data_IF_790745151795
#
_entry.id   IF_790745151795
#
_cell.length_a   1.000
_cell.length_b   1.000
_cell.length_c   1.000
_cell.angle_alpha   90.00
_cell.angle_beta   90.00
_cell.angle_gamma   90.00
#
_symmetry.space_group_name_H-M   'P 1'
#
loop_
_entity.id
_entity.type
_entity.pdbx_description
1 polymer ?
#
# COMPACT_ATOMS: atom_id res chain seq x y z
N UNK A 1 -13.02 -20.77 -6.48
CA UNK A 1 -13.26 -20.04 -7.68
C UNK A 1 -14.52 -18.25 -7.52
N UNK A 2 -15.54 -18.56 -7.38
CA UNK A 2 -16.54 -17.89 -7.45
C UNK A 2 -16.47 -16.23 -7.13
N UNK A 3 -15.97 -15.86 -5.92
CA UNK A 3 -15.59 -14.78 -5.19
C UNK A 3 -14.21 -14.08 -6.47
N UNK A 4 -13.20 -14.41 -6.88
CA UNK A 4 -12.68 -13.74 -7.26
C UNK A 4 -13.12 -13.06 -8.36
N UNK A 5 -13.89 -13.50 -9.31
CA UNK A 5 -14.52 -13.00 -10.53
C UNK A 5 -15.57 -12.00 -9.90
N UNK A 6 -16.12 -11.64 -9.25
CA UNK A 6 -16.92 -11.22 -8.68
C UNK A 6 -15.91 -9.90 -8.05
N UNK A 7 -15.17 -10.37 -7.34
CA UNK A 7 -13.92 -8.87 -7.51
C UNK A 7 -13.27 -8.33 -8.74
N UNK A 8 -13.07 -9.11 -9.41
CA UNK A 8 -12.75 -8.33 -10.75
C UNK A 8 -13.78 -7.42 -11.67
N UNK A 9 -14.75 -7.86 -11.12
CA UNK A 9 -16.38 -7.06 -12.09
C UNK A 9 -16.08 -6.00 -11.28
N UNK A 10 -15.68 -5.85 -10.13
CA UNK A 10 -16.08 -4.70 -9.02
C UNK A 10 -15.02 -3.81 -9.28
N UNK A 11 -13.34 -4.80 -9.26
CA UNK A 11 -12.06 -3.45 -9.96
C UNK A 11 -12.44 -2.91 -11.36
N UNK A 12 -13.18 -3.85 -12.16
CA UNK A 12 -13.78 -3.38 -13.68
C UNK A 12 -14.56 -2.44 -13.62
N UNK A 13 -15.69 -1.95 -13.07
CA UNK A 13 -16.32 -1.18 -12.49
C UNK A 13 -15.76 0.10 -12.04
N UNK A 14 -14.89 -0.16 -10.90
CA UNK A 14 -14.54 1.20 -10.20
C UNK A 14 -13.83 1.83 -12.12
N UNK A 15 -13.18 1.52 -12.78
CA UNK A 15 -12.35 2.27 -13.61
C UNK A 15 -13.21 2.38 -14.51
N UNK A 16 -14.01 1.92 -14.71
CA UNK A 16 -15.00 2.17 -15.60
C UNK A 16 -16.14 3.30 -15.43
N UNK A 17 -16.05 3.69 -14.24
CA UNK A 17 -16.50 4.74 -13.16
C UNK A 17 -15.30 6.13 -13.21
N UNK A 18 -14.12 5.43 -13.65
CA UNK A 18 -13.46 6.80 -13.76
C UNK A 18 -12.10 6.91 -12.15
N UNK A 19 -12.08 5.60 -11.63
CA UNK A 19 -11.22 5.80 -10.69
C UNK A 19 -9.43 5.89 -11.68
N UNK A 20 -8.81 6.51 -11.37
CA UNK A 20 -7.09 6.56 -11.57
C UNK A 20 -6.34 5.50 -10.70
N UNK A 21 -6.77 5.18 -9.68
CA UNK A 21 -5.60 4.13 -8.97
C UNK A 21 -7.21 2.98 -8.15
N UNK A 22 -6.44 1.86 -8.10
CA UNK A 22 -7.29 0.48 -7.65
C UNK A 22 -6.75 0.40 -6.25
N UNK A 23 -7.31 0.93 -4.59
CA UNK A 23 -6.80 -0.09 -3.78
C UNK A 23 -7.18 -0.96 -3.29
N UNK A 24 -6.74 -1.98 -2.94
CA UNK A 24 -6.83 -3.16 -2.91
C UNK A 24 -5.91 -3.71 -1.12
N UNK A 25 -7.03 -3.96 -0.64
CA UNK A 25 -6.94 -4.40 0.36
C UNK A 25 -8.05 -6.13 1.18
N UNK A 26 -7.29 -7.03 1.43
CA UNK A 26 -7.31 -8.52 1.58
C UNK A 26 -7.46 -8.53 3.37
N UNK A 27 -7.37 -7.53 4.42
CA UNK A 27 -6.99 -7.94 5.46
C UNK A 27 -8.47 -8.06 6.00
N UNK A 28 -8.96 -9.78 6.00
CA UNK A 28 -9.82 -10.34 6.54
C UNK A 28 -9.13 -11.48 7.49
N UNK A 29 -9.63 -12.18 8.88
CA UNK A 29 -8.81 -12.79 10.01
C UNK A 29 -9.14 -14.32 8.88
N UNK A 30 -9.74 -14.66 8.35
CA UNK A 30 -9.94 -16.16 7.94
C UNK A 30 -9.47 -16.27 6.46
N UNK A 31 -8.70 -15.31 6.22
CA UNK A 31 -8.19 -15.05 5.13
C UNK A 31 -6.29 -14.81 5.38
N UNK A 32 -5.52 -15.87 4.31
CA UNK A 32 -4.07 -15.65 4.18
C UNK A 32 -4.06 -14.33 2.96
N UNK A 33 -3.78 -13.28 3.93
CA UNK A 33 -3.67 -12.01 3.08
C UNK A 33 -2.47 -11.64 2.15
N UNK A 34 -0.96 -12.74 2.76
CA UNK A 34 -0.64 -12.78 1.51
C UNK A 34 -0.61 -13.31 0.20
N UNK A 35 -1.09 -14.32 0.76
CA UNK A 35 -1.49 -15.51 -0.52
C UNK A 35 -3.08 -14.54 -1.31
N UNK A 36 -3.30 -14.09 -0.61
CA UNK A 36 -4.82 -13.52 -1.55
C UNK A 36 -4.45 -12.04 -1.98
N UNK A 37 -3.79 -11.40 -1.66
CA UNK A 37 -3.17 -10.18 -2.29
C UNK A 37 -2.56 -11.03 -2.99
N UNK A 38 -1.36 -11.54 -3.36
CA UNK A 38 -0.39 -12.12 -4.68
C UNK A 38 -1.10 -12.54 -5.67
N UNK A 39 -2.61 -13.51 -5.15
CA UNK A 39 -3.23 -13.79 -6.49
C UNK A 39 -4.16 -12.58 -6.91
N UNK A 40 -4.57 -11.72 -6.11
CA UNK A 40 -5.38 -10.90 -6.78
C UNK A 40 -5.03 -10.12 -7.33
N UNK A 41 -3.62 -9.50 -6.82
CA UNK A 41 -2.61 -8.72 -8.21
C UNK A 41 -2.49 -9.69 -9.42
N UNK A 42 -2.20 -10.47 -9.36
CA UNK A 42 -1.81 -11.16 -10.06
C UNK A 42 -2.46 -11.45 -11.60
N UNK A 43 -3.75 -11.86 -10.67
CA UNK A 43 -5.25 -11.73 -11.84
C UNK A 43 -5.89 -10.68 -12.33
N UNK A 44 -5.59 -9.27 -11.48
CA UNK A 44 -5.66 -7.72 -12.07
C UNK A 44 -4.67 -7.81 -13.44
N UNK A 45 -3.51 -8.29 -13.21
CA UNK A 45 -2.72 -7.83 -14.47
C UNK A 45 -2.81 -8.97 -15.50
N UNK A 46 -3.64 -9.46 -15.27
CA UNK A 46 -3.97 -9.92 -16.69
C UNK A 46 -5.46 -10.42 -17.02
N UNK A 47 -5.74 -8.93 -16.78
CA UNK A 47 -7.16 -8.08 -17.67
C UNK A 47 -6.76 -6.70 -17.68
N UNK A 48 -6.38 -6.67 -18.87
CA UNK A 48 -5.64 -4.94 -19.82
C UNK A 48 -7.16 -4.08 -19.33
N UNK A 49 -7.99 -4.39 -19.31
CA UNK A 49 -8.85 -2.91 -18.80
C UNK A 49 -8.90 -2.76 -17.50
N UNK A 50 -8.08 -3.45 -16.59
CA UNK A 50 -8.26 -2.95 -15.18
C UNK A 50 -6.42 -2.70 -14.74
N UNK A 51 -5.76 -3.10 -15.32
CA UNK A 51 -4.08 -3.26 -15.71
C UNK A 51 -3.91 -1.70 -16.21
N UNK A 52 -4.65 -1.16 -17.08
CA UNK A 52 -4.46 0.23 -17.16
C UNK A 52 -4.37 1.49 -16.13
N UNK A 53 -4.63 1.02 -14.97
CA UNK A 53 -4.50 2.25 -13.26
C UNK A 53 -3.32 1.37 -12.50
N UNK A 54 -2.90 2.02 -11.57
CA UNK A 54 -1.52 1.61 -10.84
C UNK A 54 -2.70 0.95 -9.71
N UNK A 55 -1.73 0.49 -8.95
CA UNK A 55 -2.40 0.03 -7.67
C UNK A 55 -2.18 0.33 -6.21
N UNK A 56 -2.85 0.56 -5.42
CA UNK A 56 -2.25 1.22 -4.20
C UNK A 56 -3.13 -0.32 -3.64
N UNK A 57 -1.67 -0.97 -2.71
CA UNK A 57 -1.70 -2.24 -1.70
C UNK A 57 -1.88 -1.95 -0.87
N UNK A 58 -3.17 -1.90 0.26
CA UNK A 58 -3.56 -1.68 1.12
C UNK A 58 -3.68 -2.83 1.97
N UNK A 59 -2.45 -2.99 3.16
CA UNK A 59 -2.69 -3.58 4.34
C UNK A 59 -1.83 -3.51 5.76
N UNK A 60 -2.37 -3.47 6.94
CA UNK A 60 -1.97 -3.28 7.97
C UNK A 60 -0.59 -4.50 8.21
N UNK A 61 -0.51 -5.17 7.88
CA UNK A 61 0.32 -6.06 7.57
C UNK A 61 1.57 -5.78 6.37
N UNK A 62 3.04 -5.20 6.78
CA UNK A 62 4.13 -5.12 5.67
C UNK A 62 4.08 -6.64 4.87
N UNK A 63 3.90 -7.67 5.35
CA UNK A 63 3.99 -8.71 4.70
C UNK A 63 3.31 -8.83 3.42
N UNK A 64 2.14 -8.47 3.34
CA UNK A 64 1.06 -8.46 2.82
C UNK A 64 1.23 -7.32 1.67
N UNK A 65 1.52 -6.41 1.73
CA UNK A 65 1.76 -4.85 1.04
C UNK A 65 3.34 -5.61 0.01
N UNK A 66 4.45 -6.12 1.14
CA UNK A 66 5.64 -6.26 0.14
C UNK A 66 5.35 -8.18 -0.46
N UNK A 67 4.21 -8.19 -0.56
CA UNK A 67 3.64 -9.29 -1.64
C UNK A 67 2.85 -9.16 -3.04
N UNK A 68 2.32 -7.91 -2.77
CA UNK A 68 1.98 -6.77 -3.29
C UNK A 68 2.68 -6.55 -4.38
N UNK A 69 3.47 -5.70 -3.77
CA UNK A 69 4.34 -5.25 -4.16
C UNK A 69 5.34 -6.08 -5.38
N UNK A 70 5.73 -7.49 -5.11
CA UNK A 70 6.75 -8.37 -5.55
C UNK A 70 5.65 -8.89 -7.17
N UNK A 71 4.34 -8.70 -7.12
CA UNK A 71 3.22 -9.31 -8.01
C UNK A 71 2.77 -8.18 -8.95
N UNK A 72 3.29 -6.80 -8.74
CA UNK A 72 2.65 -6.31 -9.57
C UNK A 72 3.70 -5.58 -10.42
N UNK A 73 3.08 -5.18 -11.56
CA UNK A 73 3.61 -4.84 -13.43
C UNK A 73 3.78 -3.07 -12.95
N UNK A 74 4.92 -2.79 -13.43
CA UNK A 74 4.65 -1.00 -13.19
C UNK A 74 4.92 -0.23 -11.76
N UNK A 75 4.42 1.10 -11.76
CA UNK A 75 4.77 1.69 -10.08
C UNK A 75 3.13 1.22 -9.77
N UNK A 76 3.35 0.91 -7.89
CA UNK A 76 2.50 0.68 -7.37
C UNK A 76 2.59 1.79 -6.33
N UNK A 77 1.47 1.57 -5.48
CA UNK A 77 1.11 2.78 -4.37
C UNK A 77 1.44 1.71 -3.13
N UNK A 78 2.45 1.82 -1.59
CA UNK A 78 2.35 1.27 -0.93
C UNK A 78 1.64 1.80 0.19
N UNK A 79 0.48 1.40 0.48
CA UNK A 79 -0.58 1.86 1.90
C UNK A 79 -0.28 1.11 2.86
N UNK A 80 0.09 0.92 4.19
CA UNK A 80 0.86 2.14 4.38
C UNK A 80 1.77 2.13 5.34
N UNK A 81 2.61 3.12 5.79
CA UNK A 81 4.21 2.55 6.61
C UNK A 81 3.95 3.97 7.89
N UNK A 82 4.55 3.89 8.63
CA UNK A 82 3.90 4.53 9.79
C UNK A 82 5.29 4.88 11.19
N UNK A 83 5.28 5.81 11.68
CA UNK A 83 6.27 5.53 12.91
C UNK A 83 5.62 4.85 14.64
N UNK A 84 4.51 4.21 13.98
CA UNK A 84 3.86 3.76 15.46
C UNK A 84 5.06 2.79 16.05
N UNK A 85 6.08 1.79 15.13
CA UNK A 85 7.41 0.89 15.76
C UNK A 85 8.30 1.44 16.00
N UNK A 86 8.59 2.51 15.57
CA UNK A 86 9.52 3.78 15.44
C UNK A 86 10.30 3.38 14.19
N UNK A 87 11.12 4.65 14.30
CA UNK A 87 12.33 5.01 13.17
C UNK A 87 13.00 4.02 12.79
N UNK A 88 13.18 2.70 13.22
CA UNK A 88 14.02 2.14 12.39
C UNK A 88 13.25 1.26 11.95
N UNK A 89 12.25 0.11 12.24
CA UNK A 89 11.04 -0.32 11.63
C UNK A 89 10.51 0.63 10.32
N UNK A 90 9.72 2.10 10.68
CA UNK A 90 9.75 2.58 9.53
C UNK A 90 11.04 3.06 8.22
N UNK A 91 11.84 3.23 8.74
CA UNK A 91 13.45 2.92 7.78
C UNK A 91 13.38 2.01 7.02
N UNK A 92 13.32 0.87 7.71
CA UNK A 92 13.81 -0.47 7.15
C UNK A 92 12.71 -1.02 5.66
N UNK A 93 11.39 -0.45 5.97
CA UNK A 93 10.32 -0.30 5.18
C UNK A 93 10.22 0.51 4.24
N UNK A 94 10.23 1.68 4.30
CA UNK A 94 11.20 2.81 3.40
C UNK A 94 11.78 2.22 2.31
N UNK A 95 13.10 1.53 2.97
CA UNK A 95 14.19 1.48 1.88
C UNK A 95 13.51 0.15 0.85
N UNK A 96 12.63 -0.86 1.77
CA UNK A 96 12.41 -2.11 0.47
C UNK A 96 11.32 -1.45 -0.31
N UNK A 97 10.26 -0.44 0.04
CA UNK A 97 9.19 0.17 -0.81
C UNK A 97 9.74 0.77 -1.50
N UNK A 98 11.30 1.87 -1.52
CA UNK A 98 12.41 2.22 -2.74
C UNK A 98 12.57 1.04 -3.45
N UNK A 99 13.55 0.12 -2.92
CA UNK A 99 14.11 -1.19 -3.77
C UNK A 99 12.82 -1.47 -4.69
N UNK A 100 11.66 -1.39 -4.85
CA UNK A 100 10.18 -1.60 -5.66
C UNK A 100 10.38 -0.96 -6.33
N UNK A 101 10.41 0.62 -6.26
CA UNK A 101 10.40 1.94 -6.73
C UNK A 101 8.94 2.16 -6.46
N UNK A 102 8.07 1.95 -5.76
CA UNK A 102 6.66 2.33 -5.48
C UNK A 102 6.67 3.57 -4.72
N UNK A 103 5.28 4.17 -5.04
CA UNK A 103 5.37 5.35 -4.17
C UNK A 103 5.05 4.86 -2.62
N UNK A 104 4.70 5.94 -1.61
CA UNK A 104 4.53 5.38 -0.41
C UNK A 104 3.76 6.28 0.38
N UNK A 105 2.22 5.58 0.64
CA UNK A 105 1.42 6.32 1.82
C UNK A 105 1.96 6.84 3.21
N UNK A 106 2.20 7.61 4.15
CA UNK A 106 2.76 7.33 5.30
C UNK A 106 1.41 7.78 6.42
N UNK A 107 0.86 7.32 7.16
CA UNK A 107 0.06 7.62 8.28
C UNK A 107 0.91 8.63 9.27
N UNK A 108 0.18 9.48 9.35
CA UNK A 108 0.44 10.24 10.76
C UNK A 108 -0.02 9.52 12.03
N UNK A 109 0.94 8.33 12.54
CA UNK A 109 1.05 7.80 13.22
C UNK A 109 2.22 7.92 13.85
N UNK A 110 2.79 7.68 15.48
CA UNK A 110 4.03 7.49 15.97
C UNK A 110 4.24 6.67 16.89
N UNK A 111 5.17 6.47 17.54
CA UNK A 111 5.39 6.22 19.21
C UNK A 111 4.45 6.54 20.02
N UNK A 112 3.87 7.99 19.99
CA UNK A 112 2.52 8.68 21.01
C UNK A 112 1.46 8.42 20.10
N UNK A 113 1.23 7.47 19.02
CA UNK A 113 -0.24 7.37 18.75
C UNK A 113 -0.52 7.76 17.71
N UNK A 114 -2.31 7.81 16.93
CA UNK A 114 -2.31 8.38 15.86
C UNK A 114 -2.53 9.90 16.67
N UNK A 115 -2.18 10.51 14.95
CA UNK A 115 -2.27 12.55 15.34
C UNK A 115 -3.77 12.32 15.30
N UNK A 116 -4.41 12.95 15.97
CA UNK A 116 -5.62 13.85 16.51
C UNK A 116 -5.74 15.13 16.20
N UNK A 117 -5.16 15.87 16.41
CA UNK A 117 -5.06 16.87 16.14
C UNK A 117 -4.36 17.71 14.72
N UNK A 118 -4.26 18.90 14.44
CA UNK A 118 -3.28 19.69 13.52
C UNK A 118 -2.28 19.39 13.43
N UNK A 119 -1.49 19.80 14.89
CA UNK A 119 -0.21 20.43 15.56
C UNK A 119 0.31 18.57 15.36
N UNK A 120 0.17 17.77 15.69
CA UNK A 120 0.70 16.17 15.48
C UNK A 120 0.54 15.95 14.21
N UNK A 121 -0.44 16.03 13.69
CA UNK A 121 -0.39 15.83 11.89
C UNK A 121 0.76 16.52 11.36
N UNK A 122 0.87 17.62 11.86
CA UNK A 122 1.89 18.37 10.97
C UNK A 122 3.22 17.95 11.66
N UNK A 123 3.48 17.76 12.66
CA UNK A 123 4.83 17.14 13.09
C UNK A 123 5.07 15.70 12.78
N UNK A 124 3.97 14.83 12.96
CA UNK A 124 4.23 13.67 12.84
C UNK A 124 4.79 13.58 11.22
N UNK A 125 3.79 13.87 10.19
CA UNK A 125 4.34 14.27 8.52
C UNK A 125 5.87 15.09 8.66
N UNK A 126 6.14 16.21 9.14
CA UNK A 126 7.31 16.53 8.82
C UNK A 126 9.00 15.73 9.57
N UNK A 127 8.42 15.29 10.43
CA UNK A 127 9.09 14.34 10.93
C UNK A 127 9.46 12.78 9.65
N UNK A 128 8.73 12.02 9.34
CA UNK A 128 8.46 11.08 8.23
C UNK A 128 9.08 11.72 7.32
N UNK A 129 8.81 13.33 6.37
CA UNK A 129 9.35 13.66 5.28
C UNK A 129 10.68 13.25 5.54
N UNK A 130 11.15 14.40 6.82
CA UNK A 130 12.85 14.53 6.96
C UNK A 130 13.44 13.07 6.90
N UNK A 131 12.85 12.07 7.35
CA UNK A 131 13.42 10.75 7.46
C UNK A 131 13.26 9.93 6.33
N UNK A 132 12.50 10.16 5.24
CA UNK A 132 12.51 9.64 4.05
C UNK A 132 13.23 10.30 3.36
N UNK A 133 13.40 11.72 3.11
CA UNK A 133 13.92 12.28 1.85
C UNK A 133 15.93 12.30 2.73
N UNK A 134 16.08 12.92 4.24
CA UNK A 134 17.58 12.64 4.29
C UNK A 134 18.18 11.28 4.57
N UNK A 135 17.70 10.00 5.41
CA UNK A 135 18.06 8.79 5.77
C UNK A 135 17.96 8.27 4.52
N UNK A 136 17.04 7.97 3.96
CA UNK A 136 16.28 6.56 2.60
C UNK A 136 17.04 7.36 1.41
N UNK A 137 16.79 8.77 1.43
CA UNK A 137 16.68 9.58 -0.22
C UNK A 137 15.74 9.28 -1.40
N UNK A 138 14.77 8.79 -0.68
CA UNK A 138 13.52 8.30 -0.86
C UNK A 138 13.15 9.27 -2.15
#
# INVERSE_FOLDING_TARGET
>A
MGNLRMLLAVAKLQVENGAQVLDINMDEGMLDGVSSMSMFVNLISSEPEIAKVPLCIDSSNFAVIEAGLKCTQGKCIANSISLKNGEEDFLEKAKIIKRYGAAVVVMAFDEEGQAADMEDKIKICTRSYNLLVSKVNF
#
